data_IF_148384356866
#
_entry.id   IF_148384356866
#
_cell.length_a   1.000
_cell.length_b   1.000
_cell.length_c   1.000
_cell.angle_alpha   90.00
_cell.angle_beta   90.00
_cell.angle_gamma   90.00
#
_symmetry.space_group_name_H-M   'P 1'
#
loop_
_entity.id
_entity.type
_entity.pdbx_description
1 polymer ?
#
# COMPACT_ATOMS: atom_id res chain seq x y z
N UNK A 1 -8.92 7.52 4.02
CA UNK A 1 -9.23 7.06 3.18
C UNK A 1 -8.68 5.33 3.73
N UNK A 2 -9.87 4.74 3.71
CA UNK A 2 -9.37 3.19 4.57
C UNK A 2 -8.96 2.67 3.12
N UNK A 3 -7.40 1.78 3.79
CA UNK A 3 -6.72 0.93 2.44
C UNK A 3 -7.59 -0.61 2.36
N UNK A 4 -8.07 -1.31 1.51
CA UNK A 4 -8.77 -2.39 1.86
C UNK A 4 -7.44 -3.59 1.40
N UNK A 5 -7.50 -4.35 2.93
CA UNK A 5 -6.32 -5.55 2.70
C UNK A 5 -7.66 -6.51 1.91
N UNK A 6 -7.15 -6.87 0.34
CA UNK A 6 -7.60 -7.93 0.11
C UNK A 6 -6.97 -9.08 0.32
N UNK A 7 -7.27 -10.52 0.18
CA UNK A 7 -6.94 -11.88 0.08
C UNK A 7 -6.23 -12.28 -1.28
N UNK A 8 -5.59 -12.62 -1.71
CA UNK A 8 -4.97 -12.74 -3.01
C UNK A 8 -3.82 -14.27 -3.23
N UNK A 9 -4.77 -15.35 -3.40
CA UNK A 9 -4.37 -16.69 -3.27
C UNK A 9 -4.22 -17.12 -1.84
N UNK A 10 -2.95 -17.40 -1.65
CA UNK A 10 -2.49 -17.36 -0.22
C UNK A 10 -1.97 -16.42 0.54
N UNK A 11 -1.74 -15.37 -0.12
CA UNK A 11 -1.38 -14.07 0.40
C UNK A 11 -2.48 -12.77 0.37
N UNK A 12 -2.18 -11.43 1.21
CA UNK A 12 -2.74 -10.39 1.72
C UNK A 12 -2.41 -9.65 0.14
N UNK A 13 -2.85 -8.48 -0.01
CA UNK A 13 -2.32 -7.54 -1.06
C UNK A 13 -3.20 -6.29 -0.18
N UNK A 14 -2.29 -4.96 -0.35
CA UNK A 14 -3.31 -4.02 0.26
C UNK A 14 -3.04 -3.07 -1.04
N UNK A 15 -4.58 -2.68 -1.44
CA UNK A 15 -4.85 -1.71 -2.60
C UNK A 15 -4.76 -0.42 -2.49
N UNK A 16 -3.78 0.27 -3.07
CA UNK A 16 -3.64 1.52 -3.18
C UNK A 16 -4.87 2.17 -4.21
N UNK A 17 -5.25 3.49 -4.27
CA UNK A 17 -6.54 3.64 -4.54
C UNK A 17 -5.68 4.62 -5.74
N UNK A 18 -6.53 4.42 -7.48
CA UNK A 18 -6.02 4.74 -8.59
C UNK A 18 -5.45 5.91 -8.51
N UNK A 19 -6.43 7.37 -7.87
CA UNK A 19 -5.99 8.87 -7.83
C UNK A 19 -4.77 8.90 -7.12
N UNK A 20 -4.46 7.93 -5.61
CA UNK A 20 -3.24 8.15 -4.98
C UNK A 20 -2.05 7.93 -5.70
N UNK A 21 -2.10 6.38 -6.84
CA UNK A 21 -1.02 6.27 -8.11
C UNK A 21 -0.44 7.69 -8.57
N UNK A 22 -1.56 7.70 -9.36
CA UNK A 22 -1.40 9.33 -10.29
C UNK A 22 -0.74 10.02 -9.98
N UNK A 23 -1.05 10.69 -8.28
CA UNK A 23 -0.96 11.93 -7.70
C UNK A 23 0.83 11.73 -7.24
N UNK A 24 1.17 10.69 -7.55
CA UNK A 24 2.38 10.13 -6.83
C UNK A 24 3.71 9.66 -7.74
N UNK A 25 3.00 9.19 -8.51
CA UNK A 25 3.39 8.86 -10.14
C UNK A 25 4.02 7.19 -10.14
N UNK A 26 2.93 6.68 -9.28
CA UNK A 26 3.15 5.17 -9.04
C UNK A 26 2.91 4.30 -9.88
N UNK A 27 3.36 3.39 -10.42
CA UNK A 27 2.93 2.33 -11.64
C UNK A 27 3.66 0.91 -11.10
N UNK A 28 2.76 0.25 -11.97
CA UNK A 28 3.25 -1.50 -11.64
C UNK A 28 4.44 -1.62 -11.98
N UNK A 29 5.29 -2.39 -11.57
CA UNK A 29 6.05 -2.95 -11.38
C UNK A 29 7.56 -1.67 -10.35
N UNK A 30 6.97 -0.81 -10.01
CA UNK A 30 7.76 0.22 -9.12
C UNK A 30 8.08 -0.69 -7.51
N UNK A 31 9.33 -0.45 -7.41
CA UNK A 31 9.73 -1.02 -5.71
C UNK A 31 9.04 -0.39 -4.61
N UNK A 32 8.69 -0.93 -3.51
CA UNK A 32 7.74 0.17 -2.78
C UNK A 32 8.45 -0.53 -1.38
N UNK A 33 8.75 0.33 -0.06
CA UNK A 33 8.67 -0.30 0.82
C UNK A 33 7.00 -0.18 1.58
N UNK A 34 6.62 -1.15 2.28
CA UNK A 34 5.41 -1.46 3.32
C UNK A 34 5.73 -1.51 4.68
N UNK A 35 5.07 -0.32 5.29
CA UNK A 35 5.18 -0.73 6.86
C UNK A 35 4.35 -1.01 6.96
N UNK A 36 3.84 -1.83 8.09
CA UNK A 36 2.43 -2.20 8.86
C UNK A 36 2.64 -1.93 10.08
N UNK A 37 2.06 -0.97 10.82
CA UNK A 37 2.03 -0.85 12.31
C UNK A 37 1.26 -1.10 12.82
N UNK A 38 0.69 -1.66 14.13
CA UNK A 38 -0.58 -1.94 15.05
C UNK A 38 -0.33 -0.75 15.87
N UNK A 39 -1.37 0.00 15.47
CA UNK A 39 -1.78 1.34 16.91
C UNK A 39 -3.43 1.24 17.11
N UNK A 40 -3.03 0.52 18.08
CA UNK A 40 -4.44 -0.30 19.08
C UNK A 40 -5.18 -1.49 17.80
N UNK A 41 -6.35 -1.03 17.89
CA UNK A 41 -6.87 -1.89 16.79
C UNK A 41 -6.92 -1.98 14.92
N UNK A 42 -6.23 -0.58 15.12
CA UNK A 42 -5.99 -0.13 13.44
C UNK A 42 -5.08 -0.87 12.77
N UNK A 43 -4.60 -1.42 11.56
CA UNK A 43 -3.71 -1.40 10.94
C UNK A 43 -3.28 -0.58 10.23
N UNK A 44 -2.00 0.46 10.71
CA UNK A 44 -1.36 1.39 9.86
C UNK A 44 -0.19 0.90 8.48
N UNK A 45 -0.97 1.71 7.11
CA UNK A 45 -0.12 0.93 5.71
C UNK A 45 0.54 1.95 5.50
N UNK A 46 2.07 2.55 5.70
CA UNK A 46 2.56 3.45 4.94
C UNK A 46 3.44 2.63 3.80
N UNK A 47 3.58 3.67 2.58
CA UNK A 47 3.86 2.86 1.35
C UNK A 47 4.63 3.92 1.20
N UNK A 48 6.21 3.90 0.88
CA UNK A 48 7.01 4.50 0.34
C UNK A 48 7.90 4.21 -1.10
N UNK A 49 8.10 5.13 -1.34
CA UNK A 49 8.23 5.15 -2.86
C UNK A 49 9.97 5.57 -2.89
N UNK A 50 10.97 4.30 -3.31
CA UNK A 50 12.24 3.97 -3.17
C UNK A 50 12.28 4.65 -5.01
N UNK A 51 13.12 6.08 -4.50
CA UNK A 51 13.22 6.69 -5.78
C UNK A 51 15.36 6.13 -6.07
N UNK A 52 15.17 5.21 -6.93
CA UNK A 52 16.73 5.36 -7.42
C UNK A 52 17.55 6.68 -7.81
#
# INVERSE_FOLDING_TARGET
>A
MVQKVIKIGDSLGVTIPKKTCQRYGIKAGDLVEVYVGKEGSEIKVTVVLLKS
#
